data_IF_830122095291
#
_entry.id   IF_830122095291
#
_cell.length_a   1.000
_cell.length_b   1.000
_cell.length_c   1.000
_cell.angle_alpha   90.00
_cell.angle_beta   90.00
_cell.angle_gamma   90.00
#
_symmetry.space_group_name_H-M   'P 1'
#
loop_
_entity.id
_entity.type
_entity.pdbx_description
1 polymer ?
#
# COMPACT_ATOMS: atom_id res chain seq x y z
N UNK A 1 15.99 -24.76 25.90
CA UNK A 1 16.12 -25.59 27.21
C UNK A 1 15.03 -26.24 26.69
N UNK A 2 15.50 -27.92 25.69
CA UNK A 2 15.05 -28.75 25.88
C UNK A 2 14.00 -29.81 26.56
N UNK A 3 12.63 -29.32 26.37
CA UNK A 3 11.55 -30.25 27.19
C UNK A 3 11.54 -31.65 26.68
N UNK A 4 11.52 -32.49 27.64
CA UNK A 4 11.17 -33.90 27.53
C UNK A 4 9.82 -34.43 27.74
N UNK A 5 9.54 -34.72 27.11
CA UNK A 5 7.75 -35.29 27.35
C UNK A 5 7.72 -36.95 27.06
N UNK A 6 7.51 -37.83 28.29
CA UNK A 6 7.45 -39.10 28.27
C UNK A 6 6.21 -40.00 28.26
N UNK A 7 4.97 -39.00 27.89
CA UNK A 7 3.76 -39.24 28.31
C UNK A 7 2.84 -39.78 27.29
N UNK A 8 3.57 -39.16 25.63
CA UNK A 8 2.77 -39.15 25.06
C UNK A 8 2.90 -40.40 23.97
N UNK A 9 1.70 -40.90 22.86
CA UNK A 9 1.85 -41.95 22.47
C UNK A 9 2.61 -41.58 21.27
N UNK A 10 4.07 -42.26 21.26
CA UNK A 10 4.76 -41.60 19.95
C UNK A 10 4.77 -42.61 18.59
N UNK A 11 4.49 -41.60 17.51
CA UNK A 11 4.39 -42.19 16.50
C UNK A 11 6.53 -41.75 15.94
N UNK A 12 7.32 -42.75 15.97
CA UNK A 12 8.85 -43.07 16.07
C UNK A 12 9.13 -42.79 14.78
N UNK A 13 8.80 -41.85 13.84
CA UNK A 13 8.72 -41.69 12.64
C UNK A 13 8.57 -39.99 12.30
N UNK A 14 8.54 -39.02 13.09
CA UNK A 14 8.40 -37.53 13.30
C UNK A 14 9.25 -36.70 14.15
N UNK A 15 10.36 -37.31 14.85
CA UNK A 15 11.27 -37.04 15.83
C UNK A 15 12.71 -36.76 15.16
N UNK A 16 13.25 -35.56 15.18
CA UNK A 16 14.35 -34.83 14.61
C UNK A 16 14.65 -33.61 15.62
N UNK A 17 16.18 -33.83 15.93
CA UNK A 17 17.25 -32.88 16.64
C UNK A 17 18.53 -33.02 16.01
N UNK A 18 18.50 -31.42 16.33
CA UNK A 18 19.64 -30.63 15.98
C UNK A 18 20.98 -31.24 16.71
N UNK A 19 21.93 -31.95 15.89
CA UNK A 19 23.27 -31.65 16.45
C UNK A 19 24.44 -31.80 15.93
N UNK A 20 25.00 -30.18 16.78
CA UNK A 20 26.02 -29.83 15.43
C UNK A 20 25.31 -28.53 14.34
N UNK A 21 25.54 -29.04 13.26
CA UNK A 21 25.35 -28.43 12.10
C UNK A 21 24.50 -29.28 11.53
N UNK A 22 23.81 -30.38 11.85
CA UNK A 22 22.93 -31.09 10.89
C UNK A 22 21.33 -31.35 11.72
N UNK A 23 20.78 -31.58 11.13
CA UNK A 23 19.39 -32.47 11.53
C UNK A 23 19.59 -33.94 11.60
N UNK A 24 19.64 -34.60 12.80
CA UNK A 24 19.26 -36.16 12.88
C UNK A 24 17.69 -36.60 13.16
N UNK A 25 17.84 -37.58 12.95
CA UNK A 25 16.71 -38.44 12.90
C UNK A 25 16.71 -39.40 14.23
N UNK A 26 15.72 -38.94 15.06
CA UNK A 26 15.80 -39.87 16.40
C UNK A 26 15.04 -41.06 15.73
N UNK A 27 14.78 -41.86 15.93
CA UNK A 27 13.93 -43.51 15.79
C UNK A 27 13.55 -44.17 16.72
N UNK A 28 14.13 -43.78 18.10
CA UNK A 28 13.94 -44.18 19.31
C UNK A 28 15.69 -44.16 20.27
N UNK A 29 14.66 -42.86 21.22
CA UNK A 29 15.82 -42.58 22.42
C UNK A 29 15.71 -43.25 23.20
N UNK A 30 16.73 -44.12 24.47
CA UNK A 30 16.41 -44.50 25.67
C UNK A 30 17.00 -43.97 26.51
N UNK A 31 16.32 -43.06 27.36
CA UNK A 31 16.78 -42.79 28.65
C UNK A 31 16.24 -43.37 29.81
N UNK A 32 17.47 -44.05 30.92
CA UNK A 32 16.94 -45.21 31.85
C UNK A 32 15.57 -45.95 31.19
N UNK A 33 15.55 -46.76 30.28
CA UNK A 33 14.20 -47.50 29.78
C UNK A 33 13.34 -47.22 29.70
N UNK A 34 12.94 -45.74 29.59
CA UNK A 34 11.90 -45.08 28.70
C UNK A 34 12.06 -44.95 27.76
N UNK A 35 10.84 -45.10 26.35
CA UNK A 35 11.19 -44.35 25.25
C UNK A 35 10.09 -43.27 25.24
N UNK A 36 10.98 -42.39 24.81
CA UNK A 36 10.37 -40.79 24.25
C UNK A 36 10.71 -40.03 23.19
N UNK A 37 9.66 -39.09 22.76
CA UNK A 37 9.65 -38.12 21.71
C UNK A 37 10.22 -36.94 22.19
N UNK A 38 11.14 -36.24 21.71
CA UNK A 38 11.50 -34.90 21.62
C UNK A 38 10.26 -34.01 21.43
N UNK A 39 9.53 -33.00 22.26
CA UNK A 39 8.76 -32.28 22.05
C UNK A 39 9.16 -30.95 21.73
N UNK A 40 9.59 -30.91 19.96
CA UNK A 40 9.91 -30.03 19.53
C UNK A 40 8.80 -28.98 19.34
N UNK A 41 7.84 -27.84 20.03
CA UNK A 41 7.64 -27.03 19.14
C UNK A 41 7.86 -26.56 18.49
N UNK A 42 8.30 -26.24 17.10
CA UNK A 42 8.56 -25.20 16.43
C UNK A 42 7.32 -24.58 16.42
N UNK A 43 7.54 -23.61 17.74
CA UNK A 43 6.99 -21.77 16.93
C UNK A 43 7.36 -21.64 15.43
N UNK A 44 6.64 -22.05 14.41
CA UNK A 44 7.29 -21.07 13.26
C UNK A 44 6.16 -19.66 13.60
N UNK A 45 6.75 -18.89 13.97
CA UNK A 45 6.20 -17.39 14.03
C UNK A 45 5.87 -17.18 12.56
N UNK A 46 4.41 -17.61 12.71
CA UNK A 46 3.46 -17.29 11.64
C UNK A 46 2.91 -15.80 11.88
N UNK A 47 3.35 -15.20 13.06
CA UNK A 47 3.21 -13.76 13.56
C UNK A 47 4.34 -12.87 13.95
N UNK A 48 5.40 -13.16 13.41
CA UNK A 48 5.34 -12.56 12.68
C UNK A 48 5.02 -11.34 12.07
N UNK A 49 4.37 -10.25 11.98
CA UNK A 49 3.76 -9.13 11.59
C UNK A 49 4.77 -8.97 10.62
N UNK A 50 4.83 -9.51 9.21
CA UNK A 50 5.94 -9.13 8.34
C UNK A 50 5.99 -7.67 8.36
N UNK A 51 7.20 -7.16 8.63
CA UNK A 51 7.12 -5.56 8.77
C UNK A 51 7.26 -5.57 7.13
N UNK A 52 5.86 -4.86 7.36
CA UNK A 52 5.09 -4.54 6.01
C UNK A 52 4.78 -3.15 6.06
N UNK A 53 4.24 -2.67 4.78
CA UNK A 53 4.57 -1.30 3.96
C UNK A 53 3.17 -0.94 4.75
N UNK A 54 2.70 0.45 5.59
CA UNK A 54 1.24 0.27 5.47
C UNK A 54 0.98 1.93 5.13
N UNK A 55 0.42 2.15 4.06
CA UNK A 55 -0.41 3.08 3.88
C UNK A 55 -1.17 4.39 5.36
N UNK A 56 -0.85 5.28 5.15
CA UNK A 56 -1.55 6.22 6.13
C UNK A 56 -1.85 7.43 5.77
N UNK A 57 -2.07 8.01 4.53
CA UNK A 57 -2.61 8.64 3.88
C UNK A 57 -2.44 8.65 2.71
N UNK A 58 -3.19 9.50 1.84
CA UNK A 58 -3.63 10.50 0.40
C UNK A 58 -3.47 12.17 0.30
N UNK A 59 -2.81 12.75 -0.88
CA UNK A 59 -3.32 13.99 -0.85
C UNK A 59 -3.05 14.18 -2.13
N UNK A 60 -3.43 15.46 -2.44
CA UNK A 60 -3.04 15.58 -3.91
C UNK A 60 -2.04 17.03 -4.09
N UNK A 61 -1.43 17.24 -4.88
CA UNK A 61 -0.90 18.37 -5.25
C UNK A 61 -0.82 19.11 -6.78
N UNK A 62 -0.91 20.09 -6.58
CA UNK A 62 -1.48 21.03 -7.61
C UNK A 62 -0.39 22.34 -7.86
N UNK A 63 0.59 21.59 -8.70
CA UNK A 63 1.78 22.67 -8.94
C UNK A 63 1.77 22.70 -10.58
N UNK A 64 2.46 21.88 -11.15
CA UNK A 64 2.95 21.85 -12.79
C UNK A 64 1.90 20.45 -13.31
N UNK A 65 1.61 19.80 -12.53
CA UNK A 65 1.10 18.84 -12.52
C UNK A 65 -0.07 18.31 -11.68
N UNK A 66 -0.81 17.06 -11.40
CA UNK A 66 -1.94 16.86 -10.55
C UNK A 66 -1.21 15.69 -10.04
N UNK A 67 -0.27 15.67 -8.62
CA UNK A 67 -0.36 14.63 -8.20
C UNK A 67 -1.00 13.85 -7.19
N UNK A 68 -0.80 12.59 -7.06
CA UNK A 68 -1.30 11.56 -6.50
C UNK A 68 -0.85 11.31 -5.45
N UNK A 69 -0.34 11.76 -3.81
CA UNK A 69 0.64 11.04 -3.32
C UNK A 69 0.38 10.08 -2.48
N UNK A 70 1.15 8.96 -2.41
CA UNK A 70 0.63 8.24 -0.90
C UNK A 70 1.71 8.28 -0.07
N UNK A 71 0.87 8.41 0.94
CA UNK A 71 2.12 8.30 2.41
C UNK A 71 2.00 7.03 3.01
N UNK A 72 3.22 6.48 2.84
CA UNK A 72 3.39 5.17 3.72
C UNK A 72 4.23 5.54 4.82
N UNK A 73 4.00 4.51 5.79
CA UNK A 73 5.02 3.75 7.12
C UNK A 73 5.52 2.63 6.04
N UNK A 74 7.13 2.94 6.51
CA UNK A 74 7.90 1.88 5.86
C UNK A 74 9.14 1.32 7.08
N UNK A 75 8.94 -0.04 6.72
CA UNK A 75 9.64 -0.93 7.61
C UNK A 75 11.57 -0.47 7.94
N UNK A 76 12.11 -0.90 8.51
CA UNK A 76 13.60 -0.52 7.97
C UNK A 76 14.00 -1.58 6.64
N UNK A 77 13.71 -2.69 7.12
CA UNK A 77 13.76 -3.96 5.74
C UNK A 77 13.42 -2.95 4.51
N UNK A 78 12.50 -2.28 4.27
CA UNK A 78 12.17 -1.53 3.20
C UNK A 78 12.86 -0.39 3.09
N UNK A 79 12.70 0.28 3.88
CA UNK A 79 13.78 1.97 3.37
C UNK A 79 15.26 1.61 2.96
N UNK A 80 15.97 0.61 3.45
CA UNK A 80 17.79 0.07 3.99
C UNK A 80 17.58 -0.49 1.90
N UNK A 81 16.22 -0.91 1.31
CA UNK A 81 16.25 -2.03 0.40
C UNK A 81 16.85 -0.89 -1.24
N UNK A 82 17.64 -1.10 -1.50
CA UNK A 82 17.99 -0.58 -3.05
C UNK A 82 17.01 -0.62 -4.06
N UNK A 83 16.55 -2.02 -4.41
CA UNK A 83 15.52 -2.54 -5.06
C UNK A 83 14.24 -2.42 -4.37
N UNK A 84 13.50 -1.21 -3.51
CA UNK A 84 12.24 -1.15 -3.28
C UNK A 84 11.76 -0.41 -4.02
N UNK A 85 11.13 0.18 -4.45
CA UNK A 85 10.10 1.30 -5.11
C UNK A 85 8.72 0.71 -5.20
N UNK A 86 7.77 2.56 -5.28
CA UNK A 86 6.13 2.06 -5.59
C UNK A 86 5.94 2.22 -6.93
N UNK A 87 4.94 1.65 -7.27
CA UNK A 87 5.08 1.03 -9.03
C UNK A 87 3.79 1.77 -8.95
N UNK A 88 3.24 2.69 -9.81
CA UNK A 88 2.10 2.90 -10.29
C UNK A 88 1.72 3.02 -11.33
N UNK A 89 0.54 2.59 -11.58
CA UNK A 89 -0.09 2.01 -12.63
C UNK A 89 -1.92 2.65 -12.90
N UNK A 90 -1.92 3.89 -14.30
CA UNK A 90 -3.05 4.46 -14.49
C UNK A 90 -3.83 4.13 -15.41
N UNK A 91 -4.78 3.49 -14.95
CA UNK A 91 -5.96 2.43 -15.98
C UNK A 91 -4.74 1.25 -16.25
N UNK A 92 -4.34 1.17 -17.85
CA UNK A 92 -4.01 -0.09 -18.33
C UNK A 92 -2.51 0.41 -18.98
N UNK A 93 -2.19 1.56 -18.12
CA UNK A 93 -0.69 2.17 -18.84
C UNK A 93 0.41 1.50 -18.53
N UNK A 94 1.69 1.73 -19.24
CA UNK A 94 2.81 1.09 -18.87
C UNK A 94 3.11 1.83 -17.10
N UNK A 95 3.36 0.67 -16.25
CA UNK A 95 4.01 1.32 -14.86
C UNK A 95 5.14 2.60 -15.10
N UNK A 96 4.63 3.24 -14.06
CA UNK A 96 5.16 4.21 -13.33
C UNK A 96 6.03 4.20 -12.14
N UNK A 97 7.48 4.28 -11.70
CA UNK A 97 7.90 3.63 -10.83
C UNK A 97 8.57 4.98 -10.14
N UNK A 98 8.86 4.99 -8.74
CA UNK A 98 9.27 6.02 -8.03
C UNK A 98 10.09 4.95 -6.88
N UNK A 99 11.68 5.27 -6.59
CA UNK A 99 12.29 4.59 -5.83
C UNK A 99 12.05 4.57 -4.08
N UNK A 100 12.07 4.08 -2.92
CA UNK A 100 12.38 4.50 -2.33
C UNK A 100 13.49 5.79 -1.58
N UNK A 101 14.89 5.22 -2.47
CA UNK A 101 15.30 6.33 -2.28
C UNK A 101 15.22 7.67 -2.93
N UNK A 102 14.35 8.29 -3.72
CA UNK A 102 13.60 9.42 -4.37
C UNK A 102 12.31 9.62 -3.39
N UNK A 103 11.44 8.91 -2.49
CA UNK A 103 10.67 9.28 -1.84
C UNK A 103 10.78 10.21 -0.91
N UNK A 104 9.93 11.18 -0.88
CA UNK A 104 10.27 12.78 -0.03
C UNK A 104 10.16 12.24 1.73
N UNK A 105 10.56 12.38 2.69
CA UNK A 105 10.58 12.25 4.09
C UNK A 105 9.39 13.39 4.24
N UNK A 106 8.41 12.86 5.14
CA UNK A 106 7.64 13.14 5.82
C UNK A 106 7.67 13.12 7.08
N UNK A 107 7.71 14.25 8.47
CA UNK A 107 7.57 13.94 9.40
C UNK A 107 5.88 14.20 9.79
N UNK A 108 5.38 13.02 10.70
CA UNK A 108 3.84 12.99 11.09
C UNK A 108 3.67 12.86 12.87
N UNK A 109 3.56 13.64 13.37
CA UNK A 109 3.35 12.62 14.62
C UNK A 109 3.97 11.95 15.07
N UNK A 110 5.64 12.58 15.33
CA UNK A 110 6.54 11.89 15.66
C UNK A 110 7.41 11.05 14.85
N UNK A 111 6.93 10.79 13.55
CA UNK A 111 7.05 9.96 13.30
C UNK A 111 7.53 10.12 11.45
N UNK A 112 8.77 9.35 10.75
CA UNK A 112 8.70 9.91 9.48
C UNK A 112 8.03 8.73 8.51
N UNK A 113 7.45 9.19 7.67
CA UNK A 113 6.53 8.46 6.47
C UNK A 113 7.41 9.11 5.16
N UNK A 114 6.86 8.22 4.01
CA UNK A 114 7.66 8.31 2.65
C UNK A 114 6.52 8.94 1.76
N UNK A 115 6.33 10.13 1.49
CA UNK A 115 5.64 10.71 -0.12
C UNK A 115 6.27 9.91 -0.87
N UNK A 116 5.14 9.36 -1.76
CA UNK A 116 5.13 8.55 -3.33
C UNK A 116 4.37 9.68 -3.70
N UNK A 117 4.71 9.96 -5.24
CA UNK A 117 3.88 10.96 -5.98
C UNK A 117 3.57 10.37 -7.21
N UNK A 118 2.41 9.90 -8.12
CA UNK A 118 2.07 9.62 -8.86
C UNK A 118 1.75 11.11 -9.94
N UNK A 119 2.28 12.01 -11.16
CA UNK A 119 2.21 12.58 -11.82
C UNK A 119 0.65 12.09 -12.79
N UNK A 120 -0.45 12.53 -12.81
CA UNK A 120 -1.45 12.68 -14.20
C UNK A 120 -1.68 14.10 -14.59
N UNK A 121 -2.23 13.48 -15.50
CA UNK A 121 -3.27 14.85 -16.27
C UNK A 121 -4.15 15.18 -16.06
N UNK A 122 -4.64 16.43 -16.46
CA UNK A 122 -6.16 16.81 -16.09
C UNK A 122 -7.38 16.07 -16.60
N UNK A 123 -6.83 15.22 -17.68
CA UNK A 123 -8.01 14.19 -18.47
C UNK A 123 -7.66 13.30 -17.70
N UNK A 124 -6.84 12.67 -16.97
CA UNK A 124 -6.70 11.36 -16.02
C UNK A 124 -7.60 11.98 -14.62
N UNK A 125 -8.28 12.43 -13.99
CA UNK A 125 -8.84 12.89 -13.19
C UNK A 125 -9.66 11.67 -12.66
N UNK A 126 -10.17 10.61 -13.85
CA UNK A 126 -11.58 9.53 -13.37
C UNK A 126 -10.78 8.18 -13.16
N UNK A 127 -9.59 8.74 -13.86
CA UNK A 127 -8.53 7.20 -14.24
C UNK A 127 -7.98 6.13 -12.95
N UNK A 128 -8.43 5.27 -12.83
CA UNK A 128 -7.77 4.63 -11.40
C UNK A 128 -6.27 4.36 -11.22
N UNK A 129 -5.99 4.66 -10.76
CA UNK A 129 -4.14 4.64 -10.31
C UNK A 129 -4.59 3.35 -9.39
N UNK A 130 -3.46 2.63 -9.56
CA UNK A 130 -2.93 1.29 -9.44
C UNK A 130 -1.92 1.68 -8.56
N UNK A 131 -1.57 1.29 -6.62
CA UNK A 131 -0.44 1.79 -6.31
C UNK A 131 -0.16 1.08 -5.69
N UNK A 132 1.53 -0.40 -5.42
CA UNK A 132 1.73 -1.10 -4.79
C UNK A 132 3.60 -0.93 -4.51
N UNK A 133 3.88 -1.31 -3.44
CA UNK A 133 5.23 -1.40 -3.13
C UNK A 133 5.86 -2.99 -3.47
N UNK A 134 6.94 -2.39 -4.44
CA UNK A 134 7.35 -3.60 -5.15
C UNK A 134 9.13 -3.80 -4.10
N UNK A 135 9.33 -4.54 -3.36
CA UNK A 135 10.59 -5.01 -2.79
C UNK A 135 11.19 -6.19 -3.28
N UNK A 136 12.49 -6.65 -3.66
CA UNK A 136 13.02 -7.28 -4.77
C UNK A 136 12.09 -8.49 -5.77
N UNK A 137 11.74 -7.38 -6.20
CA UNK A 137 10.56 -8.23 -7.50
C UNK A 137 9.49 -8.82 -6.86
N UNK A 138 8.81 -8.92 -5.44
CA UNK A 138 8.12 -9.06 -4.88
C UNK A 138 7.05 -7.98 -4.70
N UNK A 139 5.66 -8.03 -5.00
CA UNK A 139 4.79 -7.10 -4.87
C UNK A 139 3.98 -7.15 -3.19
N UNK A 140 3.88 -5.87 -2.59
CA UNK A 140 3.19 -5.85 -1.55
C UNK A 140 1.76 -5.57 -1.52
N UNK A 141 0.97 -4.80 -1.09
CA UNK A 141 -0.57 -4.57 -1.14
C UNK A 141 -0.80 -3.44 -1.97
N UNK A 142 -2.19 -3.48 -3.00
CA UNK A 142 -2.29 -3.13 -3.98
C UNK A 142 -3.30 -1.90 -3.55
N UNK A 143 -2.67 -0.86 -3.61
CA UNK A 143 -3.92 0.28 -3.10
C UNK A 143 -4.29 0.77 -4.25
N UNK A 144 -5.96 1.10 -4.36
CA UNK A 144 -6.79 1.35 -5.86
C UNK A 144 -7.61 2.87 -5.45
N UNK A 145 -7.45 3.79 -6.32
CA UNK A 145 -7.35 5.03 -5.64
C UNK A 145 -7.66 5.65 -7.34
N UNK A 146 -8.49 7.05 -7.28
CA UNK A 146 -8.57 8.43 -8.69
C UNK A 146 -8.55 9.44 -7.79
N UNK A 147 -8.18 10.43 -8.52
CA UNK A 147 -8.24 12.20 -8.22
C UNK A 147 -10.23 12.36 -7.49
N UNK A 148 -10.63 11.91 -8.97
CA UNK A 148 -12.23 12.24 -8.80
C UNK A 148 -12.61 11.66 -7.14
N UNK A 149 -12.33 10.08 -7.19
CA UNK A 149 -12.55 9.44 -5.61
C UNK A 149 -12.37 10.16 -4.46
N UNK A 150 -11.28 10.30 -4.45
CA UNK A 150 -10.57 11.58 -3.27
C UNK A 150 -11.22 12.92 -3.60
N UNK A 151 -11.50 13.52 -4.31
CA UNK A 151 -12.50 14.79 -4.66
C UNK A 151 -14.23 14.50 -4.05
N UNK A 152 -14.54 13.63 -4.26
CA UNK A 152 -15.81 12.86 -4.00
C UNK A 152 -15.95 12.76 -2.47
N UNK A 153 -15.18 11.82 -2.08
CA UNK A 153 -14.76 12.35 -0.88
C UNK A 153 -14.62 13.44 0.29
N UNK A 154 -14.10 14.36 -0.33
CA UNK A 154 -14.03 15.41 0.27
C UNK A 154 -15.11 16.27 0.23
N UNK A 155 -15.78 16.18 -1.10
CA UNK A 155 -16.67 16.79 -1.09
C UNK A 155 -18.31 15.83 0.15
N UNK A 156 -18.07 15.37 0.20
CA UNK A 156 -19.02 14.29 1.11
C UNK A 156 -18.74 14.47 2.45
N UNK A 157 -17.89 15.33 3.23
CA UNK A 157 -17.60 15.87 4.22
C UNK A 157 -17.14 17.42 4.33
N UNK A 158 -17.82 18.07 3.66
CA UNK A 158 -17.93 19.70 3.38
C UNK A 158 -17.81 20.58 4.36
N UNK A 159 -18.42 19.75 5.18
CA UNK A 159 -18.65 20.68 6.50
C UNK A 159 -17.09 20.69 7.61
N UNK A 160 -16.15 20.06 7.31
CA UNK A 160 -15.05 19.73 7.84
C UNK A 160 -13.88 20.27 7.03
N UNK A 161 -14.50 21.45 6.08
CA UNK A 161 -13.24 21.68 5.53
C UNK A 161 -13.81 23.36 5.04
N UNK A 162 -12.41 24.20 5.39
CA UNK A 162 -12.95 25.75 4.66
C UNK A 162 -13.77 25.53 2.96
N UNK A 163 -14.21 26.72 2.90
CA UNK A 163 -15.61 26.82 1.28
C UNK A 163 -14.55 27.20 0.61
N UNK A 164 -13.37 27.71 0.86
CA UNK A 164 -12.35 27.73 -0.47
C UNK A 164 -11.89 26.47 -0.99
N UNK A 165 -11.75 25.48 -0.04
CA UNK A 165 -11.19 23.94 0.06
C UNK A 165 -12.51 23.59 -0.87
N UNK A 166 -13.45 23.76 -0.85
CA UNK A 166 -14.51 23.05 -1.34
C UNK A 166 -14.75 23.08 -2.56
N UNK A 167 -14.67 25.24 -3.11
CA UNK A 167 -15.06 25.41 -3.84
C UNK A 167 -13.66 25.13 -4.93
N UNK A 168 -12.54 25.11 -4.39
CA UNK A 168 -11.61 24.18 -5.25
C UNK A 168 -11.54 23.18 -5.83
N UNK A 169 -12.11 22.22 -5.00
CA UNK A 169 -12.33 20.89 -5.18
C UNK A 169 -13.15 20.54 -6.63
N UNK A 170 -14.52 21.71 -6.46
CA UNK A 170 -15.44 21.72 -7.62
C UNK A 170 -14.91 22.41 -8.92
N UNK A 171 -13.88 23.40 -9.07
CA UNK A 171 -13.34 23.86 -9.87
C UNK A 171 -12.08 22.79 -10.18
N UNK A 172 -11.20 22.16 -9.81
CA UNK A 172 -10.36 20.94 -10.15
C UNK A 172 -11.43 19.75 -10.98
N UNK A 173 -12.61 19.37 -9.72
CA UNK A 173 -13.36 18.31 -11.15
C UNK A 173 -13.81 19.18 -12.42
N UNK A 174 -14.19 20.09 -12.32
CA UNK A 174 -15.02 20.97 -13.90
C UNK A 174 -14.01 21.02 -14.57
N UNK A 175 -12.52 21.61 -14.32
CA UNK A 175 -11.11 21.18 -15.33
C UNK A 175 -10.81 20.18 -15.10
N UNK A 176 -10.78 18.86 -14.56
CA UNK A 176 -10.65 17.47 -15.55
C UNK A 176 -11.77 16.89 -16.82
N UNK A 177 -12.90 17.49 -16.44
CA UNK A 177 -13.74 17.34 -17.48
C UNK A 177 -13.64 18.29 -18.26
N UNK A 178 -13.56 19.35 -18.82
CA UNK A 178 -12.76 20.14 -19.47
C UNK A 178 -11.84 19.60 -20.42
N UNK A 179 -10.57 19.37 -20.02
CA UNK A 179 -9.55 18.97 -19.96
C UNK A 179 -9.96 17.18 -21.22
N UNK A 180 -11.07 16.22 -20.49
CA UNK A 180 -11.20 15.51 -21.10
C UNK A 180 -12.33 15.57 -22.29
N UNK A 181 -13.07 16.55 -22.18
CA UNK A 181 -13.76 16.82 -23.66
C UNK A 181 -12.71 17.62 -24.64
N UNK A 182 -11.98 18.56 -24.30
CA UNK A 182 -10.82 19.03 -25.27
C UNK A 182 -9.76 17.84 -25.78
N UNK A 183 -9.29 16.77 -25.05
CA UNK A 183 -8.54 15.74 -25.38
C UNK A 183 -9.85 14.51 -25.83
N UNK A 184 -10.65 14.98 -25.80
CA UNK A 184 -11.87 13.63 -26.27
C UNK A 184 -11.11 12.11 -25.63
N UNK A 185 -10.93 12.12 -24.35
CA UNK A 185 -10.11 11.37 -23.67
C UNK A 185 -11.20 10.95 -22.32
N UNK A 186 -11.90 9.42 -22.47
CA UNK A 186 -12.81 9.32 -21.32
C UNK A 186 -13.66 9.77 -21.19
N UNK A 187 -14.36 10.36 -22.21
CA UNK A 187 -15.32 11.42 -21.56
C UNK A 187 -16.63 10.86 -21.14
N UNK A 188 -17.21 9.50 -21.14
CA UNK A 188 -18.20 8.90 -20.66
C UNK A 188 -17.93 8.61 -19.25
N UNK A 189 -16.90 9.30 -18.96
CA UNK A 189 -16.29 9.09 -17.24
C UNK A 189 -15.82 10.16 -16.47
N UNK A 190 -16.85 11.56 -17.16
CA UNK A 190 -16.39 13.15 -16.58
C UNK A 190 -15.87 12.85 -15.00
N UNK A 191 -15.01 13.64 -15.04
CA UNK A 191 -14.23 13.96 -13.97
C UNK A 191 -15.71 14.46 -12.42
N UNK A 192 -16.50 16.13 -13.03
CA UNK A 192 -17.61 16.53 -12.43
C UNK A 192 -18.65 15.75 -12.58
N UNK A 193 -19.36 14.32 -12.88
CA UNK A 193 -20.09 13.83 -13.22
C UNK A 193 -20.58 13.91 -12.09
N UNK A 194 -20.67 13.79 -10.28
CA UNK A 194 -21.20 13.80 -9.51
C UNK A 194 -21.40 15.20 -8.94
N UNK A 195 -20.98 16.13 -9.03
CA UNK A 195 -21.35 17.99 -9.02
C UNK A 195 -23.02 18.03 -9.45
N UNK A 196 -23.73 19.17 -8.69
CA UNK A 196 -24.64 19.85 -9.33
C UNK A 196 -24.91 20.18 -10.41
N UNK A 197 -25.62 20.89 -11.05
CA UNK A 197 -25.79 21.52 -12.38
C UNK A 197 -25.27 22.95 -12.12
N UNK A 198 -25.58 23.34 -11.03
CA UNK A 198 -25.32 24.82 -10.69
C UNK A 198 -23.47 24.64 -10.34
N UNK A 199 -23.27 24.08 -9.64
CA UNK A 199 -21.26 23.56 -9.77
C UNK A 199 -20.87 23.42 -10.58
N UNK A 200 -21.39 22.85 -11.72
CA UNK A 200 -20.77 22.58 -13.64
C UNK A 200 -21.09 23.46 -14.20
N UNK A 201 -21.67 25.03 -13.76
CA UNK A 201 -22.20 26.10 -14.68
C UNK A 201 -21.03 26.98 -13.90
N UNK A 202 -20.37 27.09 -12.75
CA UNK A 202 -19.60 27.86 -12.23
C UNK A 202 -18.56 28.29 -13.07
N UNK A 203 -17.71 27.00 -13.89
CA UNK A 203 -16.57 26.96 -14.82
C UNK A 203 -16.79 27.63 -16.20
N UNK A 204 -18.16 27.96 -16.26
CA UNK A 204 -18.05 28.56 -17.81
C UNK A 204 -18.04 30.40 -17.63
N UNK A 205 -17.96 30.52 -16.65
CA UNK A 205 -18.43 32.04 -16.29
C UNK A 205 -17.15 33.34 -16.34
N UNK A 206 -15.72 32.30 -15.96
CA UNK A 206 -15.19 33.46 -16.06
C UNK A 206 -14.11 33.33 -17.76
#
# INVERSE_FOLDING_TARGET
EMVWENHASSDNTASYYFYGTGLAYSRSWNYQNTRGNFCIKAFTANNVEKDSEKLVGRSLTLKDNIDMNYYMELPESIKSNSNAYMEFTVNNSQPYKVSVNDAIPVEKNGKVIYKFACPLNAAQMSDTVKAKMVVDGNSGNEYTYSVKEYATELLSKSNEYPEETIKLVKALLNYGTAAQNFFKYNTDKPANAGLSDTDKAVAAAD
#
